data_IF_737602639315
#
_entry.id   IF_737602639315
#
_cell.length_a   1.000
_cell.length_b   1.000
_cell.length_c   1.000
_cell.angle_alpha   90.00
_cell.angle_beta   90.00
_cell.angle_gamma   90.00
#
_symmetry.space_group_name_H-M   'P 1'
#
loop_
_entity.id
_entity.type
_entity.pdbx_description
1 polymer ?
#
# COMPACT_ATOMS: atom_id res chain seq x y z
N UNK A 1 -14.03 17.28 2.43
CA UNK A 1 -12.45 16.35 1.99
C UNK A 1 -12.31 15.88 0.98
N UNK A 2 -11.48 16.16 0.19
CA UNK A 2 -10.78 15.58 -0.64
C UNK A 2 -9.80 14.60 -1.05
N UNK A 3 -9.82 13.38 -1.07
CA UNK A 3 -8.54 12.83 -1.02
C UNK A 3 -8.13 11.83 -2.07
N UNK A 4 -6.74 12.19 -2.26
CA UNK A 4 -6.23 11.27 -3.16
C UNK A 4 -5.29 10.18 -3.57
N UNK A 5 -5.79 9.20 -3.75
CA UNK A 5 -5.60 7.61 -3.34
C UNK A 5 -4.62 6.77 -4.51
N UNK A 6 -3.34 6.48 -4.22
CA UNK A 6 -2.46 5.75 -5.22
C UNK A 6 -2.87 4.64 -5.25
N UNK A 7 -2.41 3.87 -6.21
CA UNK A 7 -2.55 2.06 -6.20
C UNK A 7 -4.00 2.28 -6.18
N UNK A 8 -4.96 2.45 -6.84
CA UNK A 8 -5.89 2.13 -6.98
C UNK A 8 -6.79 0.69 -7.37
N UNK A 9 -5.66 0.27 -8.62
CA UNK A 9 -5.31 -0.68 -9.60
C UNK A 9 -5.36 -2.11 -8.62
N UNK A 10 -4.75 -1.69 -7.47
CA UNK A 10 -4.10 -2.62 -6.47
C UNK A 10 -5.50 -2.99 -5.27
N UNK A 11 -5.59 -4.19 -4.69
CA UNK A 11 -6.55 -4.96 -3.56
C UNK A 11 -6.89 -3.55 -2.42
N UNK A 12 -6.25 -2.58 -1.94
CA UNK A 12 -6.05 -1.86 -0.97
C UNK A 12 -7.17 -0.77 -1.17
N UNK A 13 -6.42 -0.26 -2.71
CA UNK A 13 -6.76 1.44 -3.19
C UNK A 13 -7.86 1.21 -3.57
N UNK A 14 -8.07 0.25 -3.90
CA UNK A 14 -9.76 0.14 -4.43
C UNK A 14 -10.67 -0.44 -3.73
N UNK A 15 -10.39 -0.88 -2.61
CA UNK A 15 -11.12 -0.77 -1.43
C UNK A 15 -11.52 0.62 -0.34
N UNK A 16 -10.67 1.62 -0.90
CA UNK A 16 -10.71 3.03 -0.16
C UNK A 16 -11.26 3.77 -1.08
N UNK A 17 -11.08 3.65 -2.72
CA UNK A 17 -11.87 4.57 -3.47
C UNK A 17 -13.76 3.97 -2.90
N UNK A 18 -13.86 2.43 -2.97
CA UNK A 18 -15.42 2.49 -2.73
C UNK A 18 -15.62 3.12 -1.42
N UNK A 19 -14.51 2.43 -0.55
CA UNK A 19 -15.00 3.48 0.87
C UNK A 19 -15.43 4.68 1.36
N UNK A 20 -14.90 5.49 0.48
CA UNK A 20 -14.79 7.00 0.44
C UNK A 20 -15.82 7.30 -0.28
N UNK A 21 -16.42 7.02 -1.22
CA UNK A 21 -17.75 7.09 -2.42
C UNK A 21 -18.73 6.90 -1.09
N UNK A 22 -18.91 5.73 -0.47
CA UNK A 22 -20.05 5.23 0.61
C UNK A 22 -19.64 6.06 1.44
N UNK A 23 -18.79 6.84 2.23
CA UNK A 23 -19.02 7.92 3.29
C UNK A 23 -18.90 9.26 2.67
N UNK A 24 -19.00 9.29 1.51
CA UNK A 24 -19.18 10.72 0.66
C UNK A 24 -18.71 11.76 0.78
N UNK A 25 -17.32 11.22 0.84
CA UNK A 25 -15.87 12.02 0.66
C UNK A 25 -15.96 11.90 -0.98
N UNK A 26 -15.32 13.26 -1.33
CA UNK A 26 -14.78 13.65 -2.45
C UNK A 26 -13.17 12.53 -2.82
N UNK A 27 -12.98 11.40 -3.61
CA UNK A 27 -11.84 10.90 -4.01
C UNK A 27 -11.11 10.84 -5.24
N UNK A 28 -9.85 11.11 -5.53
CA UNK A 28 -9.20 10.89 -6.77
C UNK A 28 -8.38 9.74 -7.17
N UNK A 29 -8.75 8.64 -7.45
CA UNK A 29 -8.12 7.94 -7.55
C UNK A 29 -6.84 7.83 -8.95
N UNK A 30 -5.84 7.23 -8.22
CA UNK A 30 -4.65 7.17 -9.49
C UNK A 30 -3.78 5.42 -8.95
N UNK A 31 -3.29 5.73 -10.56
CA UNK A 31 -2.55 4.10 -10.82
C UNK A 31 -1.84 4.43 -12.38
N UNK A 32 -0.77 3.38 -12.53
CA UNK A 32 0.31 3.33 -13.75
C UNK A 32 -0.38 3.19 -14.59
N UNK A 33 -1.85 2.59 -14.65
CA UNK A 33 -2.91 1.45 -15.69
C UNK A 33 -2.97 3.15 -16.28
N UNK A 34 -3.75 3.32 -17.76
CA UNK A 34 -4.05 4.01 -18.45
C UNK A 34 -5.54 4.84 -18.06
N UNK A 35 -6.16 3.46 -17.34
CA UNK A 35 -8.12 3.60 -17.01
C UNK A 35 -8.17 2.82 -16.34
N UNK A 36 -9.18 3.04 -15.19
CA UNK A 36 -9.63 2.73 -14.14
C UNK A 36 -11.11 1.85 -14.04
N UNK A 37 -10.28 0.17 -14.18
CA UNK A 37 -11.68 -0.55 -14.51
C UNK A 37 -11.90 -1.39 -13.55
N UNK A 38 -11.26 -1.01 -12.43
CA UNK A 38 -11.23 -1.91 -10.96
C UNK A 38 -10.38 -3.09 -11.23
N UNK A 39 -10.64 -4.06 -10.18
CA UNK A 39 -9.66 -5.08 -10.28
C UNK A 39 -10.37 -6.37 -11.03
N UNK A 40 -9.33 -6.77 -11.30
CA UNK A 40 -9.64 -7.82 -12.53
C UNK A 40 -10.24 -9.05 -11.89
N UNK A 41 -11.17 -9.15 -11.10
CA UNK A 41 -12.22 -9.76 -10.50
C UNK A 41 -13.67 -9.68 -10.53
N UNK A 42 -13.87 -8.42 -11.57
CA UNK A 42 -14.91 -7.67 -11.68
C UNK A 42 -15.79 -7.34 -10.93
N UNK A 43 -15.44 -6.81 -9.15
CA UNK A 43 -16.06 -6.42 -8.43
C UNK A 43 -16.33 -5.06 -8.46
N UNK A 44 -16.59 -4.13 -7.77
CA UNK A 44 -17.66 -3.00 -8.03
C UNK A 44 -16.43 -2.25 -8.79
N UNK A 45 -16.90 -1.14 -9.38
CA UNK A 45 -15.54 0.24 -10.21
C UNK A 45 -16.09 0.99 -9.49
N UNK A 46 -15.69 2.20 -8.58
CA UNK A 46 -15.68 3.55 -8.25
C UNK A 46 -16.20 4.42 -9.65
N UNK A 47 -17.29 5.52 -9.09
CA UNK A 47 -17.70 6.29 -10.37
C UNK A 47 -16.65 7.81 -9.90
N UNK A 48 -15.62 7.58 -8.41
CA UNK A 48 -14.68 8.74 -8.78
C UNK A 48 -14.05 8.92 -9.57
N UNK A 49 -13.58 9.97 -9.73
CA UNK A 49 -12.40 10.52 -10.45
C UNK A 49 -11.03 9.54 -10.78
N UNK A 50 -10.32 9.56 -11.94
CA UNK A 50 -9.14 8.79 -12.31
C UNK A 50 -8.08 9.54 -12.67
N UNK A 51 -6.90 9.34 -12.51
CA UNK A 51 -5.97 10.12 -13.09
C UNK A 51 -4.80 8.86 -13.44
N UNK A 52 -4.30 8.95 -14.74
CA UNK A 52 -2.81 7.83 -14.58
C UNK A 52 -1.52 9.00 -14.09
N UNK A 53 -1.08 8.06 -13.12
CA UNK A 53 -0.07 9.08 -12.75
C UNK A 53 1.59 7.54 -12.49
N UNK A 54 2.59 7.66 -12.90
CA UNK A 54 3.67 7.11 -11.95
C UNK A 54 4.41 7.33 -11.21
N UNK A 55 3.87 7.09 -9.91
CA UNK A 55 4.92 7.58 -8.70
C UNK A 55 6.44 8.06 -8.69
N UNK A 56 6.91 7.12 -10.11
CA UNK A 56 8.88 7.35 -9.84
C UNK A 56 8.80 8.49 -10.76
N UNK A 57 7.80 9.03 -11.65
CA UNK A 57 7.88 10.11 -12.29
C UNK A 57 7.73 11.51 -11.35
N UNK A 58 8.49 12.27 -10.88
CA UNK A 58 8.52 13.46 -9.57
C UNK A 58 7.42 14.38 -11.01
N UNK A 59 7.92 15.10 -11.92
CA UNK A 59 7.34 16.00 -12.75
C UNK A 59 5.71 15.17 -12.42
N UNK A 60 5.36 14.09 -12.94
CA UNK A 60 4.21 13.53 -13.21
C UNK A 60 3.25 13.77 -11.97
N UNK A 61 3.60 13.29 -10.44
CA UNK A 61 3.47 13.37 -9.20
C UNK A 61 3.16 14.99 -9.04
N UNK A 62 3.95 15.83 -9.31
CA UNK A 62 4.09 17.21 -9.09
C UNK A 62 2.50 17.86 -9.87
N UNK A 63 2.89 17.47 -10.95
CA UNK A 63 1.54 17.80 -11.55
C UNK A 63 0.34 17.30 -10.97
N UNK A 64 -0.17 16.07 -11.10
CA UNK A 64 -1.15 15.51 -11.04
C UNK A 64 -1.96 15.65 -9.58
N UNK A 65 -1.03 15.70 -8.59
CA UNK A 65 -1.87 16.50 -7.49
C UNK A 65 -1.84 17.58 -7.01
N UNK A 66 -1.36 18.60 -7.47
CA UNK A 66 -1.26 19.96 -7.89
C UNK A 66 -2.59 20.51 -8.00
N UNK A 67 -3.17 19.40 -9.27
CA UNK A 67 -4.11 19.64 -10.06
C UNK A 67 -5.39 18.96 -9.53
N UNK A 68 -5.03 18.22 -8.74
CA UNK A 68 -6.05 17.42 -8.03
C UNK A 68 -6.50 18.18 -6.92
N UNK A 69 -5.86 19.02 -6.02
CA UNK A 69 -6.64 20.02 -5.30
C UNK A 69 -6.63 19.54 -3.81
N UNK A 70 -6.10 18.62 -3.29
CA UNK A 70 -6.62 17.81 -2.45
C UNK A 70 -6.61 17.88 -0.51
N UNK A 71 -7.31 17.52 -0.17
CA UNK A 71 -6.59 17.78 1.20
C UNK A 71 -5.66 16.64 2.18
N UNK A 72 -5.65 15.23 1.43
CA UNK A 72 -5.10 14.40 1.64
C UNK A 72 -4.77 13.37 1.18
N UNK A 73 -3.51 12.44 1.03
CA UNK A 73 -2.79 11.59 0.36
C UNK A 73 -3.22 10.44 0.79
N UNK A 74 -3.62 9.02 0.59
CA UNK A 74 -3.55 7.76 1.04
C UNK A 74 -3.26 7.38 -0.08
N UNK A 75 -1.49 6.87 0.47
CA UNK A 75 -0.64 6.09 -0.35
C UNK A 75 -0.82 4.66 -0.26
N UNK A 76 -1.03 4.46 -1.00
CA UNK A 76 -1.45 2.37 -0.73
C UNK A 76 -0.83 1.83 -2.62
N UNK A 77 -0.13 2.85 -3.50
CA UNK A 77 0.80 2.41 -4.37
C UNK A 77 2.56 1.42 -3.91
N UNK A 78 2.51 0.67 -4.44
CA UNK A 78 4.22 -0.11 -3.60
C UNK A 78 4.16 -0.97 -4.36
N UNK A 79 5.26 -1.83 -4.55
CA UNK A 79 5.71 -3.40 -5.06
C UNK A 79 5.38 -4.41 -3.65
N UNK A 80 4.61 -5.36 -4.29
CA UNK A 80 4.60 -5.76 -2.55
C UNK A 80 4.60 -7.38 -3.10
N UNK A 81 5.18 -7.81 -4.36
CA UNK A 81 6.01 -9.05 -4.24
C UNK A 81 7.11 -9.13 -3.68
N UNK A 82 7.04 -9.96 -2.43
CA UNK A 82 8.17 -10.19 -1.29
C UNK A 82 8.92 -10.85 -2.03
N UNK A 83 8.91 -12.33 -2.29
CA UNK A 83 9.62 -12.80 -2.94
C UNK A 83 10.76 -12.78 -3.88
N UNK A 84 9.69 -12.03 -5.06
CA UNK A 84 10.28 -11.65 -6.32
C UNK A 84 11.11 -10.34 -5.90
N UNK A 85 11.17 -9.71 -4.94
CA UNK A 85 11.97 -8.80 -4.05
C UNK A 85 13.63 -8.93 -4.44
N UNK A 86 13.55 -10.11 -4.07
CA UNK A 86 15.13 -10.78 -3.75
C UNK A 86 15.30 -11.38 -4.92
N UNK A 87 14.99 -11.03 -6.06
CA UNK A 87 16.06 -11.19 -7.47
C UNK A 87 16.69 -10.00 -7.63
N UNK A 88 17.96 -10.20 -7.49
CA UNK A 88 18.51 -9.15 -8.16
C UNK A 88 18.81 -8.09 -9.23
N UNK A 89 17.45 -8.44 -10.05
CA UNK A 89 16.95 -8.08 -11.20
C UNK A 89 15.93 -7.17 -11.11
N UNK A 90 15.11 -7.54 -10.01
CA UNK A 90 14.20 -6.38 -9.38
C UNK A 90 14.29 -5.73 -8.53
N UNK A 91 15.41 -5.70 -7.60
CA UNK A 91 15.82 -4.79 -6.73
C UNK A 91 15.82 -3.26 -7.21
N UNK A 92 16.46 -2.40 -8.33
CA UNK A 92 16.33 -1.54 -8.59
C UNK A 92 14.60 -1.20 -9.10
N UNK A 93 14.04 -1.95 -9.59
CA UNK A 93 12.51 -0.96 -9.82
C UNK A 93 11.46 -1.43 -8.43
N UNK A 94 12.02 -2.11 -7.31
CA UNK A 94 11.38 -2.14 -6.07
C UNK A 94 11.87 -1.11 -5.20
N UNK A 95 12.96 -0.85 -5.22
CA UNK A 95 13.99 0.71 -4.55
C UNK A 95 13.38 2.09 -5.24
N UNK A 96 12.97 2.17 -6.52
CA UNK A 96 12.32 2.78 -7.49
C UNK A 96 10.86 3.00 -7.24
N UNK A 97 9.62 2.74 -6.75
CA UNK A 97 8.41 2.10 -6.43
C UNK A 97 8.78 2.46 -5.01
N UNK A 98 9.10 1.73 -3.91
CA UNK A 98 9.07 1.45 -2.65
C UNK A 98 9.48 2.91 -1.65
N UNK A 99 10.49 3.39 -2.67
CA UNK A 99 11.15 4.71 -1.62
C UNK A 99 11.20 5.77 -3.04
N UNK A 100 11.57 6.09 -4.08
CA UNK A 100 11.50 7.02 -4.93
C UNK A 100 10.12 7.65 -5.57
N UNK A 101 9.33 6.47 -5.49
CA UNK A 101 7.87 6.72 -5.62
C UNK A 101 7.26 7.49 -4.64
N UNK A 102 7.35 7.04 -3.07
CA UNK A 102 6.99 7.59 -1.66
C UNK A 102 7.88 8.99 -1.42
N UNK A 103 8.94 9.04 -2.08
CA UNK A 103 9.89 10.13 -1.90
C UNK A 103 8.95 11.28 -2.55
N UNK A 104 8.82 11.22 -3.76
CA UNK A 104 7.90 12.38 -4.54
C UNK A 104 6.56 12.54 -3.83
N UNK A 105 5.94 11.18 -3.59
CA UNK A 105 4.36 11.96 -2.94
C UNK A 105 4.40 12.40 -1.59
N UNK A 106 5.72 12.37 -0.69
CA UNK A 106 5.61 13.00 0.43
C UNK A 106 6.13 14.26 -0.07
N UNK A 107 7.19 14.64 -0.68
CA UNK A 107 8.27 15.74 -1.47
C UNK A 107 6.59 17.15 -1.76
N UNK A 108 5.37 16.49 -2.46
CA UNK A 108 4.36 17.39 -2.55
C UNK A 108 3.29 17.51 -1.27
N UNK A 109 3.31 16.29 -0.80
CA UNK A 109 2.68 16.42 0.58
C UNK A 109 3.20 17.48 1.58
N UNK A 110 4.62 17.84 1.04
CA UNK A 110 5.26 18.52 2.15
C UNK A 110 4.91 20.20 1.73
N UNK A 111 5.41 20.47 0.20
CA UNK A 111 4.70 21.31 -0.65
C UNK A 111 3.84 22.48 -0.31
N UNK A 112 2.46 21.16 -0.40
CA UNK A 112 1.31 21.57 -0.20
C UNK A 112 0.36 21.80 1.63
N UNK A 113 1.57 21.44 2.46
CA UNK A 113 1.12 20.96 3.59
C UNK A 113 -0.06 20.39 4.02
N UNK A 114 -0.43 19.47 2.96
CA UNK A 114 -1.58 18.20 3.42
C UNK A 114 -0.66 17.20 4.16
N UNK A 115 -1.89 16.45 4.51
CA UNK A 115 -1.98 14.97 5.67
C UNK A 115 -1.51 13.76 4.13
N UNK A 116 -0.61 13.15 4.35
CA UNK A 116 -0.09 11.76 4.19
C UNK A 116 -0.54 10.29 5.18
N UNK A 117 -1.35 9.75 4.54
CA UNK A 117 -1.11 8.27 5.22
C UNK A 117 -0.40 7.28 4.53
N UNK A 118 0.87 6.72 4.92
CA UNK A 118 1.45 5.79 4.33
C UNK A 118 1.17 4.22 4.67
N UNK A 119 0.62 3.12 3.94
CA UNK A 119 0.79 2.05 3.87
C UNK A 119 2.09 1.38 4.36
N UNK A 120 2.51 1.05 5.53
CA UNK A 120 3.56 -0.24 5.75
C UNK A 120 3.50 -1.26 6.17
N UNK A 121 3.78 -1.93 6.65
CA UNK A 121 4.35 -4.00 6.68
C UNK A 121 5.07 -3.76 8.40
N UNK A 122 4.83 -5.48 8.80
CA UNK A 122 5.52 -5.87 9.89
C UNK A 122 7.09 -6.50 9.54
N UNK A 123 7.14 -6.49 7.96
CA UNK A 123 9.01 -6.90 7.51
C UNK A 123 9.71 -5.61 8.00
N UNK A 124 9.64 -4.92 8.58
CA UNK A 124 10.49 -3.77 8.97
C UNK A 124 10.85 -4.06 10.21
N UNK A 125 10.74 -5.32 10.42
CA UNK A 125 11.24 -5.32 12.15
C UNK A 125 11.60 -7.04 11.51
N UNK A 126 12.35 -8.06 12.50
CA UNK A 126 13.22 -9.49 12.50
C UNK A 126 12.17 -10.18 12.82
N UNK A 127 11.20 -10.13 13.32
CA UNK A 127 10.07 -10.91 13.76
C UNK A 127 10.34 -11.65 14.79
N UNK A 128 11.61 -11.48 15.88
CA UNK A 128 11.73 -12.06 16.83
C UNK A 128 11.06 -11.87 18.01
N UNK A 129 10.97 -12.32 18.91
CA UNK A 129 10.62 -12.30 20.38
C UNK A 129 9.17 -12.56 20.38
N UNK A 130 8.54 -12.59 21.51
CA UNK A 130 7.22 -13.49 21.87
C UNK A 130 6.22 -12.33 22.19
N UNK A 131 6.60 -10.96 22.21
CA UNK A 131 5.29 -9.94 22.69
C UNK A 131 5.21 -9.31 21.11
N UNK A 132 4.21 -8.70 20.82
CA UNK A 132 3.78 -7.71 19.83
C UNK A 132 4.37 -6.41 19.84
N UNK A 133 5.10 -6.32 18.70
CA UNK A 133 5.98 -4.68 18.36
C UNK A 133 4.75 -3.49 19.22
N UNK A 134 5.25 -2.65 19.91
CA UNK A 134 4.32 -1.80 20.47
C UNK A 134 4.72 -0.33 18.99
N UNK A 135 3.49 0.35 18.92
CA UNK A 135 3.39 1.15 17.30
C UNK A 135 4.53 2.11 17.10
N UNK A 136 5.38 2.68 18.27
CA UNK A 136 6.05 3.80 18.37
C UNK A 136 7.92 2.78 18.33
N UNK A 137 8.10 1.34 18.66
CA UNK A 137 8.79 0.71 18.16
C UNK A 137 10.19 1.15 17.00
N UNK A 138 11.25 1.50 17.65
CA UNK A 138 12.46 1.67 16.58
C UNK A 138 12.95 0.69 15.78
N UNK A 139 13.19 -0.44 16.81
CA UNK A 139 14.06 -1.31 16.98
C UNK A 139 14.04 -1.99 15.50
N UNK A 140 14.12 -1.06 14.20
CA UNK A 140 14.06 -1.96 12.67
C UNK A 140 15.18 -3.14 12.41
N UNK A 141 15.03 -3.80 12.08
CA UNK A 141 15.91 -5.03 11.50
C UNK A 141 15.09 -6.01 10.07
N UNK A 142 14.83 -5.42 9.37
CA UNK A 142 14.30 -5.81 8.30
C UNK A 142 15.17 -6.78 7.60
N UNK A 143 14.64 -7.88 7.09
CA UNK A 143 15.21 -9.29 6.95
C UNK A 143 15.20 -9.32 5.24
N UNK A 144 14.71 -8.98 4.59
CA UNK A 144 14.52 -8.61 3.62
C UNK A 144 14.43 -8.10 2.43
N UNK A 145 14.63 -7.35 1.34
CA UNK A 145 14.56 -6.47 0.75
C UNK A 145 13.21 -5.87 0.32
N UNK A 146 12.36 -6.38 0.15
CA UNK A 146 10.81 -5.56 0.59
C UNK A 146 10.42 -5.03 2.08
N UNK A 147 10.64 -5.26 2.78
CA UNK A 147 10.56 -4.99 3.95
C UNK A 147 11.92 -3.74 4.24
N UNK A 148 13.20 -3.79 4.09
CA UNK A 148 14.28 -2.68 4.01
C UNK A 148 13.64 -1.26 3.11
N UNK A 149 13.00 -2.16 2.10
CA UNK A 149 12.59 -0.72 1.10
C UNK A 149 11.40 0.21 1.22
N UNK A 150 10.55 -1.05 2.30
CA UNK A 150 9.04 -0.50 3.25
C UNK A 150 9.63 0.71 4.12
N UNK A 151 10.84 0.28 5.15
CA UNK A 151 11.05 0.77 5.90
C UNK A 151 11.77 2.25 5.65
N UNK A 152 12.60 2.41 4.43
CA UNK A 152 13.17 3.04 3.33
C UNK A 152 11.98 4.14 3.02
N UNK A 153 10.89 3.89 2.90
CA UNK A 153 9.54 4.47 2.60
C UNK A 153 9.28 5.08 3.93
N UNK A 154 8.90 4.54 5.03
CA UNK A 154 8.71 4.99 6.49
C UNK A 154 9.40 6.27 6.87
N UNK A 155 10.51 6.12 6.42
CA UNK A 155 11.50 7.24 6.79
C UNK A 155 11.77 8.38 5.83
N UNK A 156 11.50 7.98 4.69
CA UNK A 156 11.28 9.15 3.58
C UNK A 156 10.07 10.01 4.28
N UNK A 157 8.71 9.27 4.41
CA UNK A 157 7.54 10.27 5.03
C UNK A 157 7.84 10.82 6.12
N UNK A 158 8.25 10.13 7.52
CA UNK A 158 8.30 10.87 8.45
C UNK A 158 10.08 11.70 8.73
N UNK A 159 10.88 11.84 7.35
CA UNK A 159 11.53 12.74 7.32
C UNK A 159 11.02 14.41 7.02
N UNK A 160 9.99 13.75 5.62
CA UNK A 160 9.61 14.96 5.09
C UNK A 160 8.35 15.43 5.39
N UNK A 161 6.98 14.66 5.70
CA UNK A 161 5.84 15.32 5.98
C UNK A 161 5.65 15.91 7.18
N UNK A 162 5.38 16.42 7.87
CA UNK A 162 4.94 17.24 9.32
C UNK A 162 3.81 16.41 9.55
N UNK A 163 2.34 16.46 8.63
CA UNK A 163 1.12 15.67 8.61
C UNK A 163 0.61 14.07 8.50
N UNK A 164 1.44 13.21 8.98
CA UNK A 164 1.30 12.41 8.63
C UNK A 164 0.61 10.84 9.50
N UNK A 165 0.60 9.82 8.91
CA UNK A 165 0.46 8.57 9.87
C UNK A 165 1.01 7.23 8.49
N UNK A 166 1.66 6.17 9.51
CA UNK A 166 2.29 5.57 9.12
C UNK A 166 1.46 4.44 9.77
N UNK A 167 0.84 3.45 8.81
CA UNK A 167 0.10 1.84 8.91
C UNK A 167 0.53 1.12 8.90
N UNK A 168 1.35 0.10 10.01
CA UNK A 168 1.80 -1.48 9.26
C UNK A 168 1.23 -2.40 9.44
N UNK A 169 0.52 -2.93 8.31
CA UNK A 169 -0.10 -4.07 8.61
C UNK A 169 0.27 -5.37 7.81
N UNK A 170 -0.11 -6.70 8.09
CA UNK A 170 0.43 -7.78 7.97
C UNK A 170 -0.58 -8.79 7.48
N UNK A 171 -0.36 -9.98 6.73
CA UNK A 171 -1.08 -11.13 6.30
C UNK A 171 -2.43 -10.38 5.39
N UNK A 172 -2.59 -9.67 4.67
CA UNK A 172 -4.05 -8.26 4.33
C UNK A 172 -4.80 -9.73 3.74
N UNK A 173 -5.92 -9.37 3.54
CA UNK A 173 -6.76 -10.40 3.25
C UNK A 173 -7.87 -9.35 2.73
N UNK A 174 -8.75 -9.82 2.29
CA UNK A 174 -9.77 -9.25 1.14
C UNK A 174 -11.11 -9.84 0.77
N UNK A 175 -12.05 -9.31 0.45
CA UNK A 175 -13.44 -10.06 -1.06
C UNK A 175 -12.46 -9.71 -2.39
N UNK A 176 -11.86 -8.81 -2.31
CA UNK A 176 -11.16 -8.34 -3.09
C UNK A 176 -10.08 -8.57 -3.86
N UNK A 177 -9.29 -8.50 -4.74
CA UNK A 177 -8.09 -9.31 -5.41
C UNK A 177 -7.36 -10.82 -4.73
N UNK A 178 -6.34 -10.68 -5.04
CA UNK A 178 -5.60 -12.30 -4.80
C UNK A 178 -4.95 -11.93 -3.62
N UNK A 179 -5.26 -12.73 -2.44
CA UNK A 179 -4.82 -13.11 -1.19
C UNK A 179 -4.43 -14.69 -0.68
N UNK A 180 -3.97 -14.93 0.52
CA UNK A 180 -4.00 -16.53 1.12
C UNK A 180 -4.64 -16.90 1.29
N UNK A 181 -5.90 -16.65 1.85
CA UNK A 181 -6.93 -17.08 2.24
C UNK A 181 -7.59 -18.06 0.41
N UNK A 182 -7.93 -17.11 -0.35
CA UNK A 182 -8.12 -17.74 -1.81
C UNK A 182 -7.69 -18.75 -2.51
N UNK A 183 -6.24 -18.08 -2.51
CA UNK A 183 -5.36 -19.60 -2.37
C UNK A 183 -5.47 -20.50 -1.92
N UNK A 184 -5.64 -20.39 -1.00
CA UNK A 184 -5.93 -22.29 0.22
C UNK A 184 -6.85 -22.60 -0.61
N UNK A 185 -8.05 -22.01 -0.25
CA UNK A 185 -9.46 -22.32 -0.87
C UNK A 185 -9.39 -22.92 -2.82
N UNK A 186 -8.21 -22.26 -3.30
CA UNK A 186 -8.04 -22.69 -4.90
C UNK A 186 -7.41 -23.81 -4.62
N UNK A 187 -6.36 -24.07 -3.76
CA UNK A 187 -5.34 -25.14 -3.70
C UNK A 187 -6.19 -26.35 -3.66
N UNK A 188 -6.89 -26.23 -2.49
CA UNK A 188 -8.11 -27.21 -1.96
C UNK A 188 -8.53 -27.93 -2.69
N UNK A 189 -9.00 -27.31 -3.85
CA UNK A 189 -9.99 -28.20 -4.99
C UNK A 189 -8.93 -28.92 -5.77
N UNK A 190 -7.65 -28.73 -6.25
CA UNK A 190 -6.44 -29.77 -6.79
C UNK A 190 -5.81 -30.35 -6.21
N UNK A 191 -5.57 -30.38 -4.85
CA UNK A 191 -4.64 -31.31 -4.29
C UNK A 191 -5.03 -31.33 -2.98
N UNK A 192 -4.65 -32.73 -2.75
CA UNK A 192 -5.66 -33.65 -1.36
C UNK A 192 -4.85 -33.33 -0.13
N UNK A 193 -3.07 -32.65 -0.33
CA UNK A 193 -2.44 -32.69 0.79
C UNK A 193 -2.05 -31.37 0.62
N UNK A 194 -1.58 -30.42 1.10
CA UNK A 194 -0.95 -28.95 1.08
C UNK A 194 0.22 -28.84 2.50
N UNK A 195 1.41 -28.19 2.16
CA UNK A 195 2.03 -28.19 3.22
C UNK A 195 2.45 -26.87 3.27
N UNK A 196 1.65 -26.05 5.14
CA UNK A 196 2.02 -25.27 5.20
C UNK A 196 2.68 -24.60 6.36
N UNK A 197 3.64 -23.16 6.23
CA UNK A 197 4.68 -22.72 7.42
C UNK A 197 3.55 -22.77 8.41
N UNK A 198 3.66 -22.90 9.56
CA UNK A 198 2.63 -23.13 11.04
C UNK A 198 3.89 -22.92 12.39
N UNK A 199 5.11 -21.88 11.84
CA UNK A 199 5.82 -21.40 12.93
C UNK A 199 5.98 -20.20 12.73
N UNK A 200 4.98 -19.18 12.07
CA UNK A 200 5.00 -17.95 12.18
C UNK A 200 3.91 -17.63 12.96
N UNK A 201 3.60 -16.30 13.84
CA UNK A 201 2.79 -16.24 14.62
C UNK A 201 2.49 -14.52 13.72
N UNK A 202 1.11 -13.63 13.59
CA UNK A 202 1.05 -12.81 13.28
C UNK A 202 -0.20 -12.27 13.86
N UNK A 203 -0.96 -10.92 12.50
CA UNK A 203 -2.42 -10.19 13.45
C UNK A 203 -2.92 -10.25 11.62
N UNK A 204 -3.50 -11.09 11.35
CA UNK A 204 -4.06 -10.99 9.82
C UNK A 204 -4.95 -9.70 9.52
N UNK A 205 -4.93 -8.95 8.65
CA UNK A 205 -5.41 -7.42 8.74
C UNK A 205 -7.06 -8.02 7.71
N UNK A 206 -7.85 -7.66 7.86
CA UNK A 206 -8.66 -7.37 6.61
C UNK A 206 -9.10 -6.32 6.29
N UNK A 207 -9.06 -5.95 4.89
CA UNK A 207 -9.12 -4.95 4.28
C UNK A 207 -10.98 -3.67 4.42
N UNK A 208 -12.00 -4.94 4.88
CA UNK A 208 -12.92 -4.56 5.09
C UNK A 208 -12.82 -3.29 6.49
N UNK A 209 -11.58 -4.13 7.21
CA UNK A 209 -11.21 -3.55 8.92
C UNK A 209 -11.02 -2.43 8.72
N UNK A 210 -10.01 -2.58 7.97
CA UNK A 210 -8.69 -1.47 7.71
C UNK A 210 -9.28 -0.27 7.10
N UNK A 211 -10.34 0.09 5.98
CA UNK A 211 -10.57 0.36 5.35
C UNK A 211 -12.04 1.49 6.37
N UNK A 212 -12.35 0.62 7.41
CA UNK A 212 -13.57 0.95 8.62
C UNK A 212 -12.58 2.42 9.03
N UNK A 213 -11.34 2.16 9.73
CA UNK A 213 -10.38 3.46 10.47
C UNK A 213 -9.92 4.57 9.31
#
# INVERSE_FOLDING_TARGET
MRIFVTGVGGQLGHDVMNELAKRGYEGVGSDIAPSYSGIADGTAVTTMPYVQMDITDKASVEKVIKEANVDAVIHCAAWTAVDAAEDEENQPKVRLVNVTGTQNIADVCKELDIKMLYLSTDYVFDGQGTTPWEPDCKDYKPLNVYGQTKLDGELAVSGTVDKFFIVRIAWVFGKNGKNFIKTMINLGKTHDTLSVVNDQIGTPVSYTHLRAH
#
